data_IF_952871334259
#
_entry.id   IF_952871334259
#
_cell.length_a   1.000
_cell.length_b   1.000
_cell.length_c   1.000
_cell.angle_alpha   90.00
_cell.angle_beta   90.00
_cell.angle_gamma   90.00
#
_symmetry.space_group_name_H-M   'P 1'
#
loop_
_entity.id
_entity.type
_entity.pdbx_description
1 polymer ?
#
# COMPACT_ATOMS: atom_id res chain seq x y z
N UNK A 1 -4.99 -23.86 18.52
CA UNK A 1 -5.53 -22.37 17.49
C UNK A 1 -5.64 -22.21 16.30
N UNK A 2 -6.96 -22.72 15.51
CA UNK A 2 -7.32 -22.61 14.05
C UNK A 2 -7.09 -21.29 13.29
N UNK A 3 -6.08 -21.32 11.96
CA UNK A 3 -5.82 -20.68 11.66
C UNK A 3 -6.59 -19.72 10.85
N UNK A 4 -7.50 -20.79 10.49
CA UNK A 4 -8.99 -19.68 10.02
C UNK A 4 -9.29 -19.22 11.35
N UNK A 5 -10.02 -19.44 12.45
CA UNK A 5 -10.08 -18.29 13.48
C UNK A 5 -9.46 -17.25 13.51
N UNK A 6 -7.88 -17.31 13.59
CA UNK A 6 -7.21 -16.28 13.42
C UNK A 6 -7.51 -15.17 12.54
N UNK A 7 -7.69 -15.73 10.95
CA UNK A 7 -7.77 -15.39 9.76
C UNK A 7 -9.51 -14.14 10.05
N UNK A 8 -10.38 -14.75 10.42
CA UNK A 8 -11.58 -14.21 10.31
C UNK A 8 -11.44 -13.06 11.87
N UNK A 9 -10.61 -13.33 12.85
CA UNK A 9 -10.40 -12.49 13.83
C UNK A 9 -9.71 -11.00 13.33
N UNK A 10 -8.41 -11.30 12.76
CA UNK A 10 -7.58 -10.19 12.83
C UNK A 10 -7.33 -10.37 11.15
N UNK A 11 -7.95 -10.85 10.07
CA UNK A 11 -7.41 -10.77 8.53
C UNK A 11 -8.10 -9.14 8.02
N UNK A 12 -8.87 -8.41 8.92
CA UNK A 12 -9.75 -7.41 8.16
C UNK A 12 -8.10 -6.21 8.71
N UNK A 13 -8.14 -6.45 9.77
CA UNK A 13 -7.13 -5.54 10.40
C UNK A 13 -5.37 -5.47 9.92
N UNK A 14 -4.88 -6.90 9.51
CA UNK A 14 -3.90 -7.61 8.62
C UNK A 14 -4.37 -6.46 6.95
N UNK A 15 -5.37 -6.93 6.56
CA UNK A 15 -5.27 -6.43 5.60
C UNK A 15 -5.63 -4.55 5.36
N UNK A 16 -6.16 -4.05 6.33
CA UNK A 16 -5.87 -2.90 6.46
C UNK A 16 -4.52 -2.06 6.57
N UNK A 17 -3.95 -2.87 7.38
CA UNK A 17 -2.09 -2.44 7.95
C UNK A 17 -1.62 -2.95 6.79
N UNK A 18 -1.59 -4.19 6.35
CA UNK A 18 -0.91 -4.79 5.00
C UNK A 18 -1.17 -3.52 3.73
N UNK A 19 -2.44 -3.07 3.56
CA UNK A 19 -2.54 -2.04 2.65
C UNK A 19 -2.10 -0.67 2.46
N UNK A 20 -1.68 -0.21 3.82
CA UNK A 20 -0.58 0.50 4.05
C UNK A 20 0.70 0.50 3.38
N UNK A 21 1.20 -0.60 3.83
CA UNK A 21 2.59 -0.87 3.94
C UNK A 21 2.44 -1.68 1.86
N UNK A 22 2.08 -2.50 1.27
CA UNK A 22 2.19 -2.98 0.91
C UNK A 22 0.39 -3.29 0.02
N UNK A 23 -0.02 -2.40 -1.15
CA UNK A 23 -1.46 -2.72 -1.35
C UNK A 23 -1.90 -3.99 -2.20
N UNK A 24 -0.82 -4.23 -3.62
CA UNK A 24 -1.08 -5.02 -4.20
C UNK A 24 -1.18 -6.34 -4.24
N UNK A 25 -0.14 -7.15 -3.62
CA UNK A 25 0.31 -8.32 -2.81
C UNK A 25 -0.84 -8.73 -1.69
N UNK A 26 -1.26 -7.68 -0.76
CA UNK A 26 -2.56 -7.83 0.43
C UNK A 26 -3.53 -7.89 -0.40
N UNK A 27 -4.02 -7.19 -1.39
CA UNK A 27 -5.42 -7.04 -1.44
C UNK A 27 -5.83 -7.81 -2.54
N UNK A 28 -4.98 -8.45 -3.03
CA UNK A 28 -5.01 -9.61 -4.46
C UNK A 28 -5.05 -10.70 -3.03
N UNK A 29 -4.37 -10.91 -1.87
CA UNK A 29 -4.71 -12.35 -0.92
C UNK A 29 -5.72 -12.48 -0.18
N UNK A 30 -6.14 -10.73 -0.18
CA UNK A 30 -7.45 -10.64 0.63
C UNK A 30 -8.37 -11.28 -0.57
N UNK A 31 -8.55 -10.57 -1.77
CA UNK A 31 -9.31 -11.46 -2.60
C UNK A 31 -9.61 -12.61 -2.74
N UNK A 32 -8.33 -13.70 -2.93
CA UNK A 32 -8.05 -14.83 -2.37
C UNK A 32 -9.08 -15.31 -1.35
N UNK A 33 -9.10 -14.95 -0.22
CA UNK A 33 -9.48 -15.43 0.89
C UNK A 33 -10.41 -15.06 1.08
N UNK A 34 -11.23 -14.01 0.25
CA UNK A 34 -12.67 -13.77 0.14
C UNK A 34 -13.56 -14.69 -0.74
N UNK A 35 -12.78 -15.07 -1.59
CA UNK A 35 -13.28 -16.66 -2.56
C UNK A 35 -13.19 -17.45 -2.04
N UNK A 36 -11.99 -17.86 -0.96
CA UNK A 36 -12.27 -19.11 -0.17
C UNK A 36 -13.37 -19.39 0.82
N UNK A 37 -13.95 -18.18 1.22
CA UNK A 37 -15.21 -18.12 2.30
C UNK A 37 -15.07 -17.43 3.59
N UNK A 38 -13.01 -17.45 3.48
CA UNK A 38 -12.61 -17.32 4.81
C UNK A 38 -13.01 -15.42 5.43
N UNK A 39 -13.23 -14.58 4.48
CA UNK A 39 -13.30 -13.17 4.65
C UNK A 39 -14.56 -12.53 4.08
N UNK A 40 -15.48 -11.85 4.25
CA UNK A 40 -16.76 -10.82 3.28
C UNK A 40 -16.43 -10.31 2.30
N UNK A 41 -16.29 -10.36 1.24
CA UNK A 41 -15.86 -9.92 -0.26
C UNK A 41 -16.30 -8.25 0.46
N UNK A 42 -17.37 -7.80 0.72
CA UNK A 42 -17.92 -6.10 0.67
C UNK A 42 -16.73 -5.44 1.80
N UNK A 43 -16.33 -6.30 2.76
CA UNK A 43 -15.57 -6.13 4.04
C UNK A 43 -14.20 -5.85 3.76
N UNK A 44 -13.81 -6.90 2.71
CA UNK A 44 -11.61 -6.61 1.74
C UNK A 44 -12.08 -5.47 1.24
N UNK A 45 -12.81 -4.96 1.13
CA UNK A 45 -12.72 -4.19 -0.38
C UNK A 45 -13.14 -2.59 0.74
N UNK A 46 -13.73 -2.90 1.86
CA UNK A 46 -13.78 -1.34 2.30
C UNK A 46 -12.60 -1.06 3.10
N UNK A 47 -11.72 -2.81 4.43
CA UNK A 47 -10.39 -2.42 4.47
C UNK A 47 -9.36 -2.27 3.84
N UNK A 48 -9.00 -2.52 2.30
CA UNK A 48 -7.98 -2.41 1.69
C UNK A 48 -8.36 -0.51 1.32
N UNK A 49 -9.37 -0.17 0.94
CA UNK A 49 -9.94 1.13 0.43
C UNK A 49 -9.61 2.08 1.66
N UNK A 50 -9.88 1.78 2.80
CA UNK A 50 -9.71 2.41 4.08
C UNK A 50 -7.74 3.05 4.11
N UNK A 51 -7.25 1.55 4.21
CA UNK A 51 -5.83 0.88 4.39
C UNK A 51 -4.78 1.86 3.08
N UNK A 52 -5.51 2.04 1.90
CA UNK A 52 -5.08 2.89 0.69
C UNK A 52 -4.84 4.05 0.98
N UNK A 53 -6.22 4.93 1.65
CA UNK A 53 -6.86 6.26 1.83
C UNK A 53 -5.90 6.97 3.27
N UNK A 54 -5.94 6.02 3.93
CA UNK A 54 -4.78 6.78 4.99
C UNK A 54 -3.22 6.88 4.86
N UNK A 55 -2.98 5.64 3.69
CA UNK A 55 -1.74 5.44 3.51
C UNK A 55 -1.59 6.61 2.65
N UNK A 56 -2.10 7.01 1.61
CA UNK A 56 -2.16 8.12 0.40
C UNK A 56 -2.60 9.31 1.16
N UNK A 57 -2.74 9.64 2.30
CA UNK A 57 -3.47 10.99 2.85
C UNK A 57 -1.94 11.16 3.59
N UNK A 58 -1.27 9.99 4.32
CA UNK A 58 -0.05 10.43 4.68
C UNK A 58 0.97 10.87 4.10
N UNK A 59 1.16 10.33 3.24
CA UNK A 59 2.11 10.78 1.95
C UNK A 59 1.97 11.58 1.17
N UNK A 60 0.70 12.63 0.88
CA UNK A 60 0.28 13.70 0.36
C UNK A 60 0.45 14.99 1.71
N UNK A 61 0.05 14.67 2.42
CA UNK A 61 0.76 15.74 3.63
C UNK A 61 2.44 16.05 3.79
N UNK A 62 2.86 14.55 3.68
CA UNK A 62 4.39 14.68 3.62
C UNK A 62 5.03 15.26 2.64
N UNK A 63 4.52 15.23 1.88
CA UNK A 63 4.18 16.25 0.00
C UNK A 63 4.21 17.30 0.25
N UNK A 64 3.24 17.86 0.93
CA UNK A 64 2.44 18.97 1.24
C UNK A 64 3.79 19.76 2.00
N UNK A 65 3.91 19.49 3.71
CA UNK A 65 4.85 19.88 4.17
C UNK A 65 6.39 20.11 3.72
N UNK A 66 6.92 18.96 3.04
CA UNK A 66 8.23 19.20 2.52
C UNK A 66 8.58 19.06 1.51
N UNK A 67 7.88 18.58 0.65
CA UNK A 67 7.58 18.98 -1.22
C UNK A 67 8.66 20.48 -1.55
N UNK A 68 8.51 21.36 -0.91
CA UNK A 68 8.81 22.81 -1.09
C UNK A 68 10.12 22.86 -1.31
N UNK A 69 10.52 21.95 0.41
CA UNK A 69 12.08 22.17 0.97
C UNK A 69 12.89 20.92 0.19
N UNK A 70 12.18 19.55 -0.67
CA UNK A 70 12.62 18.38 -1.30
C UNK A 70 13.24 19.29 -2.74
N UNK A 71 11.69 20.26 -3.70
CA UNK A 71 11.64 20.77 -4.70
C UNK A 71 12.93 21.84 -4.64
N UNK A 72 13.63 22.69 -3.38
CA UNK A 72 15.25 23.65 -3.38
C UNK A 72 15.57 22.75 -4.11
N UNK A 73 16.38 21.52 -3.38
CA UNK A 73 17.64 21.11 -3.63
C UNK A 73 17.54 20.45 -5.39
N UNK A 74 16.71 20.35 -6.03
CA UNK A 74 16.44 20.46 -7.59
C UNK A 74 16.68 21.81 -8.55
N UNK A 75 17.37 23.03 -8.13
CA UNK A 75 17.15 24.22 -8.55
C UNK A 75 17.57 24.45 -10.16
N UNK A 76 18.34 23.13 -10.59
CA UNK A 76 18.79 23.05 -12.18
C UNK A 76 17.09 22.59 -13.26
N UNK A 77 16.31 22.39 -12.21
CA UNK A 77 15.23 21.86 -12.94
C UNK A 77 13.66 22.13 -12.43
N UNK A 78 14.02 23.44 -11.87
CA UNK A 78 12.86 24.20 -11.90
C UNK A 78 11.69 24.25 -12.80
N UNK A 79 12.18 24.63 -13.92
CA UNK A 79 10.72 25.12 -14.89
C UNK A 79 10.39 23.94 -15.18
N UNK A 80 11.10 22.73 -15.28
CA UNK A 80 10.07 21.36 -15.59
C UNK A 80 9.35 20.67 -14.39
N UNK A 81 9.91 20.93 -13.28
CA UNK A 81 8.81 21.04 -11.84
C UNK A 81 7.61 22.14 -12.14
N UNK A 82 7.98 23.11 -12.41
CA UNK A 82 6.94 24.30 -12.22
C UNK A 82 5.77 23.54 -13.42
N UNK A 83 6.34 23.38 -14.38
CA UNK A 83 5.60 22.64 -15.24
C UNK A 83 4.75 21.55 -15.23
N UNK A 84 5.38 20.80 -14.40
CA UNK A 84 4.96 19.30 -13.99
C UNK A 84 3.38 19.64 -12.92
N UNK A 85 3.92 20.93 -11.74
CA UNK A 85 3.15 21.04 -10.96
C UNK A 85 1.95 22.28 -11.58
N UNK A 86 1.80 22.88 -12.36
CA UNK A 86 1.07 23.05 -13.07
C UNK A 86 0.30 22.25 -14.02
N UNK A 87 0.56 21.14 -14.51
CA UNK A 87 -0.28 20.28 -15.02
C UNK A 87 -0.96 19.20 -14.14
N UNK A 88 -0.37 19.07 -13.14
CA UNK A 88 -1.02 18.03 -11.93
C UNK A 88 -1.64 18.63 -11.35
N UNK A 89 -2.11 20.13 -11.12
CA UNK A 89 -3.43 21.10 -10.69
C UNK A 89 -4.18 21.33 -11.74
N UNK A 90 -3.92 21.10 -12.92
CA UNK A 90 -5.07 21.53 -14.15
C UNK A 90 -5.94 20.16 -14.39
N UNK A 91 -5.05 18.96 -14.08
CA UNK A 91 -6.11 17.40 -14.42
C UNK A 91 -5.82 16.83 -13.01
N UNK A 92 -6.37 17.49 -11.85
CA UNK A 92 -6.28 16.80 -11.20
C UNK A 92 -6.12 15.32 -10.84
N UNK A 93 -8.01 15.56 -11.17
CA UNK A 93 -8.52 13.96 -11.19
C UNK A 93 -7.61 12.74 -12.13
N UNK A 94 -7.07 13.24 -12.95
CA UNK A 94 -6.19 12.48 -13.95
C UNK A 94 -5.34 11.67 -12.72
N UNK A 95 -4.65 13.08 -12.28
CA UNK A 95 -3.00 12.05 -11.53
C UNK A 95 -3.45 11.43 -10.04
N UNK A 96 -4.21 12.06 -9.37
CA UNK A 96 -5.26 11.73 -8.21
C UNK A 96 -5.42 9.97 -8.42
N UNK A 97 -6.24 9.62 -9.41
CA UNK A 97 -7.12 8.44 -9.66
C UNK A 97 -5.77 7.31 -10.13
N UNK A 98 -4.81 8.21 -11.74
CA UNK A 98 -3.97 7.28 -12.18
C UNK A 98 -3.04 6.88 -11.72
N UNK A 99 -2.34 7.94 -10.79
CA UNK A 99 -1.17 7.63 -9.64
C UNK A 99 -1.03 6.20 -8.70
N UNK A 100 -2.61 5.72 -8.70
CA UNK A 100 -2.60 4.40 -8.13
C UNK A 100 -2.88 3.08 -9.01
N UNK A 101 -3.05 3.52 -10.15
CA UNK A 101 -3.50 2.20 -11.43
C UNK A 101 -1.90 2.43 -11.65
N UNK A 102 -0.96 2.87 -11.58
CA UNK A 102 0.82 3.03 -12.40
C UNK A 102 1.35 2.07 -10.75
N UNK A 103 1.72 0.91 -11.07
CA UNK A 103 2.81 0.55 -10.36
C UNK A 103 3.90 1.25 -9.76
N UNK A 104 4.68 1.39 -8.49
CA UNK A 104 5.95 2.24 -8.40
C UNK A 104 5.42 3.86 -8.08
N UNK A 105 4.20 4.29 -8.79
CA UNK A 105 3.69 5.65 -8.25
C UNK A 105 2.76 5.94 -7.16
N UNK A 106 2.18 4.77 -6.46
CA UNK A 106 1.63 4.83 -5.44
C UNK A 106 2.23 5.45 -4.31
N UNK A 107 3.66 5.48 -4.20
CA UNK A 107 4.06 5.93 -2.94
C UNK A 107 5.03 7.53 -3.85
N UNK A 108 5.32 7.77 -4.78
CA UNK A 108 5.93 8.74 -5.25
C UNK A 108 4.89 9.84 -5.50
N UNK A 109 3.80 9.53 -6.37
CA UNK A 109 2.18 9.97 -6.68
C UNK A 109 1.83 10.97 -6.04
N UNK A 110 1.09 10.77 -4.56
CA UNK A 110 0.67 11.44 -3.45
C UNK A 110 1.75 12.37 -2.95
N UNK A 111 2.93 12.01 -2.51
CA UNK A 111 4.15 12.81 -2.85
C UNK A 111 3.99 14.10 -3.46
N UNK A 112 4.30 13.48 -4.88
CA UNK A 112 4.36 14.48 -5.69
C UNK A 112 3.19 15.75 -5.92
N UNK A 113 2.00 15.20 -5.35
CA UNK A 113 0.79 15.45 -5.35
C UNK A 113 0.58 16.90 -4.14
N UNK A 114 1.42 16.34 -3.61
CA UNK A 114 0.85 17.14 -2.10
C UNK A 114 2.30 18.37 -1.96
N UNK A 115 3.10 17.36 -2.87
CA UNK A 115 4.36 18.91 -2.89
C UNK A 115 3.78 19.72 -4.04
N UNK A 116 2.63 19.72 -4.77
CA UNK A 116 2.44 20.60 -5.98
C UNK A 116 1.15 21.56 -4.92
N UNK A 117 1.01 21.65 -3.96
CA UNK A 117 0.08 22.23 -3.40
C UNK A 117 -1.48 22.27 -3.57
N UNK A 118 -1.86 21.28 -4.26
CA UNK A 118 -2.84 20.68 -4.30
C UNK A 118 -3.96 20.83 -3.62
N UNK A 119 -4.91 21.56 -3.27
CA UNK A 119 -5.81 21.76 -1.80
C UNK A 119 -6.51 20.41 -1.55
N UNK A 120 -6.01 19.62 0.01
CA UNK A 120 -6.56 18.78 0.78
C UNK A 120 -7.74 18.63 0.37
N UNK A 121 -8.94 19.87 -0.05
CA UNK A 121 -10.20 19.58 -0.02
C UNK A 121 -10.76 19.11 -1.82
N UNK A 122 -9.77 19.15 -2.39
CA UNK A 122 -9.59 18.56 -4.31
C UNK A 122 -9.43 17.10 -3.74
N UNK A 123 -8.17 16.73 -3.01
CA UNK A 123 -7.38 15.59 -3.51
C UNK A 123 -8.12 14.51 -2.48
N UNK A 124 -8.85 14.64 -1.23
CA UNK A 124 -9.54 13.52 0.03
C UNK A 124 -10.50 13.10 -1.36
N UNK A 125 -11.68 14.07 -1.72
CA UNK A 125 -12.48 13.15 -2.90
C UNK A 125 -12.22 12.37 -3.86
N UNK A 126 -11.33 12.83 -4.35
CA UNK A 126 -10.72 12.24 -5.20
C UNK A 126 -9.53 10.48 -5.02
N UNK A 127 -8.63 10.82 -3.74
CA UNK A 127 -8.30 10.08 -2.64
C UNK A 127 -9.52 8.80 -2.11
N UNK A 128 -11.14 9.32 -1.91
CA UNK A 128 -11.61 7.85 -1.78
C UNK A 128 -12.12 7.28 -3.03
N UNK A 129 -12.56 7.96 -3.99
CA UNK A 129 -13.08 7.64 -5.08
C UNK A 129 -12.13 6.81 -5.75
N UNK A 130 -10.75 7.22 -6.16
CA UNK A 130 -9.84 6.06 -6.60
C UNK A 130 -9.41 4.92 -5.47
N UNK A 131 -9.68 5.29 -4.21
CA UNK A 131 -9.30 4.12 -3.25
C UNK A 131 -10.61 2.80 -3.80
N UNK A 132 -11.54 3.10 -4.15
CA UNK A 132 -12.78 2.68 -3.66
C UNK A 132 -12.68 1.41 -5.10
N UNK A 133 -12.55 2.51 -6.56
CA UNK A 133 -12.42 1.67 -7.78
C UNK A 133 -10.91 1.05 -7.54
N UNK A 134 -10.21 1.38 -7.01
CA UNK A 134 -8.93 0.37 -7.35
C UNK A 134 -8.73 -0.98 -6.09
N UNK A 135 -9.36 -0.71 -5.41
CA UNK A 135 -9.91 -1.66 -3.98
C UNK A 135 -10.77 -2.49 -4.67
N UNK A 136 -11.90 -2.21 -5.15
CA UNK A 136 -12.71 -3.07 -6.13
C UNK A 136 -12.18 -4.03 -7.36
N UNK A 137 -10.86 -2.92 -7.84
CA UNK A 137 -10.59 -4.03 -9.11
C UNK A 137 -9.95 -5.16 -8.89
N UNK A 138 -9.00 -4.86 -8.11
CA UNK A 138 -8.02 -5.42 -7.55
C UNK A 138 -8.48 -7.08 -6.56
N UNK A 139 -9.54 -6.24 -5.73
CA UNK A 139 -9.80 -7.40 -4.57
C UNK A 139 -10.45 -8.62 -5.27
N UNK A 140 -11.69 -7.81 -7.00
CA UNK A 140 -12.46 -9.02 -7.65
C UNK A 140 -10.51 -9.83 -8.50
N UNK A 141 -9.67 -8.77 -8.83
CA UNK A 141 -8.67 -9.84 -9.38
C UNK A 141 -8.41 -10.66 -8.84
N UNK A 142 -8.23 -10.91 -7.20
CA UNK A 142 -7.48 -11.29 -6.24
C UNK A 142 -8.89 -12.37 -6.60
N UNK A 143 -10.18 -12.38 -6.26
CA UNK A 143 -11.23 -12.90 -5.98
C UNK A 143 -11.17 -14.06 -7.44
N UNK A 144 -11.24 -13.65 -8.15
CA UNK A 144 -11.34 -14.54 -9.18
C UNK A 144 -10.17 -15.13 -9.95
N UNK A 145 -9.01 -14.64 -9.68
CA UNK A 145 -7.65 -15.71 -9.54
C UNK A 145 -7.42 -16.46 -8.41
N UNK A 146 -8.11 -16.47 -7.50
CA UNK A 146 -8.54 -17.20 -6.43
C UNK A 146 -9.06 -18.68 -7.08
N UNK A 147 -9.69 -18.59 -8.30
CA UNK A 147 -10.80 -19.66 -9.27
C UNK A 147 -9.56 -20.56 -10.07
N UNK A 148 -8.33 -19.57 -10.67
CA UNK A 148 -7.53 -19.80 -11.13
C UNK A 148 -6.26 -20.69 -10.37
N UNK A 149 -6.16 -20.27 -9.18
CA UNK A 149 -5.06 -20.52 -8.20
C UNK A 149 -5.82 -21.48 -7.84
N UNK A 150 -6.66 -21.52 -7.14
CA UNK A 150 -7.44 -23.21 -6.00
C UNK A 150 -7.12 -24.41 -6.38
N UNK A 151 -6.77 -25.18 -8.01
CA UNK A 151 -6.24 -26.02 -8.46
C UNK A 151 -4.29 -26.09 -8.19
N UNK A 152 -3.82 -25.15 -8.13
CA UNK A 152 -2.20 -25.06 -7.85
C UNK A 152 -2.12 -24.81 -6.21
N UNK A 153 -2.98 -24.03 -5.61
CA UNK A 153 -2.99 -23.93 -3.94
C UNK A 153 -2.86 -25.21 -3.47
N UNK A 154 -3.81 -25.97 -3.81
CA UNK A 154 -3.95 -27.35 -3.00
C UNK A 154 -2.97 -28.34 -3.02
N UNK A 155 -1.87 -28.38 -4.29
CA UNK A 155 -0.46 -29.15 -4.55
C UNK A 155 0.29 -27.83 -3.51
N UNK A 156 0.17 -26.84 -3.05
CA UNK A 156 1.22 -26.07 -2.64
C UNK A 156 0.83 -25.80 -1.18
N UNK A 157 -0.27 -26.61 -0.54
CA UNK A 157 -0.93 -26.74 0.79
C UNK A 157 0.54 -27.80 1.75
N UNK A 158 1.02 -28.51 0.83
CA UNK A 158 2.95 -28.95 0.93
C UNK A 158 4.05 -28.31 1.56
N UNK A 159 3.74 -27.44 0.37
CA UNK A 159 5.36 -25.87 0.33
C UNK A 159 4.86 -24.86 1.03
N UNK A 160 3.70 -24.73 1.50
CA UNK A 160 2.91 -23.21 1.89
C UNK A 160 3.86 -23.22 2.82
N UNK A 161 3.80 -24.33 4.10
CA UNK A 161 4.31 -24.07 5.49
C UNK A 161 5.95 -23.82 5.15
N UNK A 162 6.27 -24.51 4.79
CA UNK A 162 7.56 -24.42 4.29
C UNK A 162 8.29 -22.57 4.31
N UNK A 163 7.05 -22.11 2.66
CA UNK A 163 7.50 -21.01 2.74
C UNK A 163 7.48 -19.75 3.90
N UNK A 164 6.30 -20.25 4.19
CA UNK A 164 5.45 -18.68 5.77
C UNK A 164 6.39 -19.81 6.81
N UNK A 165 7.61 -20.43 6.98
CA UNK A 165 8.27 -20.22 7.98
C UNK A 165 9.64 -19.54 7.45
N UNK A 166 10.13 -19.61 6.17
CA UNK A 166 11.07 -18.85 5.25
C UNK A 166 10.97 -17.43 5.59
N UNK A 167 9.82 -16.95 5.19
CA UNK A 167 9.46 -15.69 5.55
C UNK A 167 9.66 -14.90 7.24
N UNK A 168 9.20 -15.77 7.77
CA UNK A 168 9.12 -15.66 9.60
C UNK A 168 10.87 -15.27 9.87
N UNK A 169 11.40 -16.57 9.39
CA UNK A 169 12.88 -16.34 9.45
C UNK A 169 13.33 -15.18 8.98
N UNK A 170 13.41 -14.75 7.95
CA UNK A 170 13.64 -13.94 7.14
C UNK A 170 13.64 -12.50 7.68
N UNK A 171 12.07 -12.49 8.52
CA UNK A 171 11.61 -11.17 9.09
C UNK A 171 12.11 -10.93 10.69
N UNK A 172 12.89 -12.18 11.31
CA UNK A 172 13.01 -12.34 12.55
C UNK A 172 14.52 -12.05 12.50
N UNK A 173 15.38 -12.66 11.23
CA UNK A 173 17.11 -12.33 11.08
C UNK A 173 17.28 -10.48 10.40
N UNK A 174 16.43 -10.37 9.98
CA UNK A 174 16.47 -9.06 9.16
C UNK A 174 16.24 -7.90 11.18
N UNK A 175 14.83 -7.96 11.79
CA UNK A 175 14.97 -7.66 12.73
C UNK A 175 15.75 -7.57 14.40
N UNK A 176 15.99 -8.99 14.23
CA UNK A 176 17.84 -9.02 14.91
C UNK A 176 18.84 -8.39 14.33
N UNK A 177 19.46 -8.02 12.88
CA UNK A 177 19.87 -7.44 12.45
C UNK A 177 19.69 -5.83 12.69
N UNK A 178 18.75 -5.14 12.56
CA UNK A 178 18.50 -3.79 13.01
C UNK A 178 18.39 -3.59 14.21
N UNK A 179 18.12 -4.62 15.01
CA UNK A 179 18.36 -4.46 16.82
C UNK A 179 19.63 -4.37 17.32
N UNK A 180 20.62 -5.61 16.62
CA UNK A 180 22.06 -5.32 16.90
C UNK A 180 22.86 -4.20 16.46
N UNK A 181 22.65 -3.67 15.39
CA UNK A 181 22.89 -2.60 14.74
C UNK A 181 22.72 -1.24 15.72
N UNK A 182 21.30 -1.26 16.24
CA UNK A 182 21.06 -0.28 17.03
C UNK A 182 21.49 -0.40 17.99
N UNK A 183 22.24 -1.30 18.99
CA UNK A 183 22.60 -1.41 19.93
C UNK A 183 24.32 -1.53 20.20
N UNK A 184 24.30 -1.42 18.96
CA UNK A 184 26.10 -1.29 18.72
C UNK A 184 26.69 0.30 18.41
N UNK A 185 25.24 1.31 17.86
CA UNK A 185 25.33 2.58 17.65
C UNK A 185 25.86 3.24 19.00
N UNK A 186 24.95 2.74 19.97
CA UNK A 186 24.31 3.27 21.51
C UNK A 186 25.73 3.11 22.55
N UNK A 187 26.54 1.91 21.82
CA UNK A 187 27.91 1.98 22.59
C UNK A 187 29.43 2.70 22.13
N UNK A 188 29.32 2.67 21.10
CA UNK A 188 30.16 4.13 20.66
C UNK A 188 30.45 5.27 21.45
N UNK A 189 29.00 5.49 21.71
CA UNK A 189 28.64 7.29 22.26
C UNK A 189 29.00 7.51 23.58
N UNK A 190 29.29 6.34 24.62
CA UNK A 190 29.66 6.07 25.90
C UNK A 190 31.04 6.16 26.06
#
# INVERSE_FOLDING_TARGET
MDINALIEQYGYAALVIGSVAEGETITLLGGVAAHQGLLKFPLVVAAVALGGMIGDQLLYFLGLRFGPTLLKRFVKHKKKINRAQRLIQRHAYLFVIGTRFMYGFRIIGPILIGASRLPPKIFLPLNIVGAIAWALIFTTLGYVGGEVIGPWLHNLDQHLKHWAWLILVVVAVIGVRLWMRHREKKRDEE
#
